data_IF_112381012901
#
_entry.id   IF_112381012901
#
_cell.length_a   1.000
_cell.length_b   1.000
_cell.length_c   1.000
_cell.angle_alpha   90.00
_cell.angle_beta   90.00
_cell.angle_gamma   90.00
#
_symmetry.space_group_name_H-M   'P 1'
#
loop_
_entity.id
_entity.type
_entity.pdbx_description
1 polymer ?
#
# COMPACT_ATOMS: atom_id res chain seq x y z
N UNK A 1 -34.18 22.37 5.44
CA UNK A 1 -32.84 21.56 4.62
C UNK A 1 -31.70 22.09 5.12
N UNK A 2 -30.82 21.24 6.09
CA UNK A 2 -29.56 21.69 6.46
C UNK A 2 -28.89 21.87 5.16
N UNK A 3 -28.44 22.90 4.54
CA UNK A 3 -26.99 23.16 3.59
C UNK A 3 -25.74 22.38 4.36
N UNK A 4 -25.55 21.14 4.12
CA UNK A 4 -23.94 20.35 4.10
C UNK A 4 -23.03 21.18 3.69
N UNK A 5 -22.63 22.11 4.23
CA UNK A 5 -21.29 22.48 3.78
C UNK A 5 -19.82 21.83 3.83
N UNK A 6 -20.06 20.31 4.75
CA UNK A 6 -18.81 19.31 4.88
C UNK A 6 -18.82 17.94 4.04
N UNK A 7 -17.93 17.68 3.51
CA UNK A 7 -17.42 16.44 3.46
C UNK A 7 -18.17 15.24 3.62
N UNK A 8 -18.38 14.33 3.17
CA UNK A 8 -19.25 13.20 3.81
C UNK A 8 -17.98 12.60 4.32
N UNK A 9 -17.98 11.72 5.80
CA UNK A 9 -17.11 10.83 6.78
C UNK A 9 -17.00 9.43 5.98
N UNK A 10 -16.21 9.07 5.57
CA UNK A 10 -15.26 7.81 5.30
C UNK A 10 -16.04 7.89 3.64
N UNK A 11 -15.20 6.50 3.28
CA UNK A 11 -14.91 6.52 2.02
C UNK A 11 -16.33 5.25 1.90
N UNK A 12 -17.05 5.86 0.72
CA UNK A 12 -18.12 4.40 0.41
C UNK A 12 -17.42 3.02 0.03
N UNK A 13 -16.69 2.91 -0.37
CA UNK A 13 -15.60 2.08 -1.20
C UNK A 13 -15.29 0.46 -0.11
N UNK A 14 -15.23 1.59 0.93
CA UNK A 14 -15.65 0.12 1.82
C UNK A 14 -16.41 -0.34 2.93
N UNK A 15 -17.48 0.13 2.26
CA UNK A 15 -19.04 -0.45 2.82
C UNK A 15 -19.42 -1.54 2.23
N UNK A 16 -19.76 -3.10 2.58
CA UNK A 16 -20.22 -3.14 3.86
C UNK A 16 -19.04 -3.24 4.98
N UNK A 17 -18.97 -2.81 6.20
CA UNK A 17 -17.99 -2.64 7.38
C UNK A 17 -18.24 -4.12 8.35
N UNK A 18 -18.01 -5.46 7.37
CA UNK A 18 -17.96 -6.62 8.28
C UNK A 18 -16.48 -7.59 8.16
N UNK A 19 -16.64 -8.23 9.14
CA UNK A 19 -15.25 -9.03 9.42
C UNK A 19 -15.09 -10.14 7.87
N UNK A 20 -14.34 -9.86 7.42
CA UNK A 20 -13.72 -10.62 6.18
C UNK A 20 -13.95 -12.50 6.95
N UNK A 21 -14.87 -13.21 6.15
CA UNK A 21 -15.12 -14.53 6.23
C UNK A 21 -13.63 -15.69 5.93
N UNK A 22 -12.68 -14.81 5.69
CA UNK A 22 -11.04 -15.81 5.56
C UNK A 22 -10.01 -14.75 6.17
N UNK A 23 -9.28 -15.39 7.18
CA UNK A 23 -8.44 -15.21 7.78
C UNK A 23 -7.04 -14.70 6.78
N UNK A 24 -7.06 -15.35 5.30
CA UNK A 24 -6.26 -14.18 4.80
C UNK A 24 -6.58 -13.50 3.33
N UNK A 25 -5.77 -12.48 3.00
CA UNK A 25 -6.54 -11.65 2.04
C UNK A 25 -6.54 -12.74 0.58
N UNK A 26 -7.68 -12.29 -0.75
CA UNK A 26 -7.67 -13.15 -1.69
C UNK A 26 -7.68 -11.92 -2.21
N UNK A 27 -6.49 -12.46 -3.57
CA UNK A 27 -6.09 -11.75 -4.57
C UNK A 27 -7.16 -11.58 -5.62
N UNK A 28 -7.81 -10.34 -5.97
CA UNK A 28 -8.58 -10.20 -6.70
C UNK A 28 -8.20 -10.05 -8.55
N UNK A 29 -7.25 -9.30 -8.24
CA UNK A 29 -6.59 -9.02 -9.94
C UNK A 29 -5.36 -9.21 -9.65
N UNK A 30 -4.48 -9.56 -11.07
CA UNK A 30 -2.94 -9.79 -11.10
C UNK A 30 -2.57 -8.95 -12.29
N UNK A 31 -1.81 -8.76 -12.24
CA UNK A 31 -1.09 -7.50 -13.30
C UNK A 31 -0.48 -8.26 -14.48
N UNK A 32 -1.35 -7.88 -15.44
CA UNK A 32 -0.71 -8.30 -17.10
C UNK A 32 0.77 -8.40 -17.41
N UNK A 33 1.16 -9.68 -18.02
CA UNK A 33 2.79 -9.61 -17.75
C UNK A 33 3.06 -10.05 -19.27
N UNK A 34 3.68 -9.24 -19.88
CA UNK A 34 4.18 -9.70 -20.89
C UNK A 34 5.95 -10.79 -21.24
N UNK A 35 5.52 -11.29 -20.04
CA UNK A 35 6.80 -12.35 -19.86
C UNK A 35 6.94 -13.00 -20.67
N UNK A 36 8.15 -13.64 -21.06
CA UNK A 36 8.40 -14.52 -22.13
C UNK A 36 8.59 -15.62 -21.36
N UNK A 37 8.94 -15.76 -19.65
CA UNK A 37 8.82 -17.01 -18.92
C UNK A 37 8.11 -16.76 -18.13
N UNK A 38 7.88 -18.41 -17.21
CA UNK A 38 7.10 -18.67 -16.05
C UNK A 38 8.01 -17.68 -15.47
N UNK A 39 6.60 -17.08 -14.07
CA UNK A 39 7.49 -16.50 -13.04
C UNK A 39 6.31 -16.32 -12.04
N UNK A 40 6.71 -16.46 -10.99
CA UNK A 40 5.65 -16.41 -9.50
C UNK A 40 5.23 -14.91 -9.39
N UNK A 41 4.04 -14.40 -9.43
CA UNK A 41 3.88 -13.26 -9.30
C UNK A 41 3.02 -12.69 -7.74
N UNK A 42 3.02 -13.71 -7.18
CA UNK A 42 2.98 -13.19 -5.66
C UNK A 42 3.60 -13.75 -4.84
N UNK A 43 3.64 -13.79 -3.27
CA UNK A 43 4.54 -14.46 -2.37
C UNK A 43 3.46 -14.05 -0.95
N UNK A 44 3.17 -14.93 -0.59
CA UNK A 44 2.81 -15.62 0.47
C UNK A 44 3.83 -15.07 1.71
N UNK A 45 3.72 -14.53 3.48
CA UNK A 45 4.70 -13.94 4.00
C UNK A 45 3.33 -13.77 5.16
N UNK A 46 4.43 -13.47 6.21
CA UNK A 46 3.74 -13.24 7.44
C UNK A 46 4.56 -12.36 7.99
N UNK A 47 3.85 -11.12 9.01
CA UNK A 47 4.25 -9.99 9.32
C UNK A 47 5.03 -10.58 10.67
N UNK A 48 6.53 -9.92 10.87
CA UNK A 48 7.05 -10.58 11.66
C UNK A 48 7.09 -8.91 12.94
N UNK A 49 6.99 -8.13 12.28
CA UNK A 49 7.54 -6.50 12.79
C UNK A 49 7.50 -5.40 12.05
N UNK A 50 7.65 -4.31 12.80
CA UNK A 50 8.34 -2.60 12.03
C UNK A 50 10.05 -2.32 12.59
N UNK A 51 11.02 -2.05 11.58
CA UNK A 51 11.84 -1.57 11.60
C UNK A 51 12.73 -0.76 11.21
N UNK A 52 13.34 0.29 11.83
CA UNK A 52 14.09 1.52 11.19
C UNK A 52 14.95 1.02 9.78
N UNK A 53 15.17 1.90 8.56
CA UNK A 53 16.40 1.48 7.79
C UNK A 53 16.49 3.16 7.43
N UNK A 54 18.44 2.97 7.39
CA UNK A 54 18.41 4.19 6.84
C UNK A 54 18.98 4.35 5.19
N UNK A 55 18.22 4.33 4.10
CA UNK A 55 18.54 4.27 2.82
C UNK A 55 19.28 5.43 1.98
N UNK A 56 20.52 4.96 1.27
CA UNK A 56 20.70 5.84 0.62
C UNK A 56 19.57 6.52 -0.69
N UNK A 57 19.74 7.15 -1.06
CA UNK A 57 18.71 7.52 -2.61
C UNK A 57 19.84 7.92 -3.53
N UNK A 58 19.63 6.71 -4.50
CA UNK A 58 19.84 6.98 -5.59
C UNK A 58 19.34 8.37 -6.74
N UNK A 59 18.13 8.27 -6.51
CA UNK A 59 17.16 9.29 -7.55
C UNK A 59 18.01 10.95 -7.34
N UNK A 60 17.94 11.62 -8.48
CA UNK A 60 18.90 12.57 -8.32
C UNK A 60 17.63 13.90 -7.94
N UNK A 61 17.73 14.11 -6.80
CA UNK A 61 16.55 15.18 -5.73
C UNK A 61 16.93 16.33 -6.40
N UNK A 62 15.69 17.35 -6.15
CA UNK A 62 15.80 18.84 -6.17
C UNK A 62 16.57 19.81 -4.79
N UNK A 63 16.87 20.72 -4.83
CA UNK A 63 18.16 21.00 -3.63
C UNK A 63 18.28 20.41 -2.78
N UNK A 64 19.22 20.63 -1.37
CA UNK A 64 19.82 19.58 -0.79
C UNK A 64 19.32 19.59 0.42
N UNK A 65 18.73 18.68 0.97
CA UNK A 65 18.44 18.11 2.23
C UNK A 65 18.85 16.97 3.05
N UNK A 66 20.23 17.30 3.07
CA UNK A 66 21.06 15.71 3.92
C UNK A 66 20.58 15.63 4.74
N UNK A 67 19.40 14.47 4.86
CA UNK A 67 18.82 13.75 5.40
C UNK A 67 18.80 12.54 4.88
N UNK A 68 19.43 11.57 5.98
CA UNK A 68 18.80 10.20 6.51
C UNK A 68 17.38 9.92 7.33
N UNK A 69 16.86 10.06 5.66
CA UNK A 69 14.94 9.38 5.88
C UNK A 69 15.21 8.77 6.68
N UNK A 70 14.69 8.54 7.80
CA UNK A 70 14.32 7.15 8.79
C UNK A 70 13.00 6.89 7.95
N UNK A 71 12.87 5.64 7.41
CA UNK A 71 11.41 4.75 6.77
C UNK A 71 11.16 3.65 8.03
N UNK A 72 9.88 3.58 8.34
CA UNK A 72 9.52 2.75 9.43
C UNK A 72 9.49 1.43 8.96
#
# INVERSE_FOLDING_TARGET
>A
MAKRNHPRRGSMAFSPRKRSPRHFAHVNAWPETDASEVRVQGFAGWKAGMTHVLPVTSTPAPPPQDRKSASP
#
